data_IF_306497365510
#
_entry.id   IF_306497365510
#
_cell.length_a   1.000
_cell.length_b   1.000
_cell.length_c   1.000
_cell.angle_alpha   90.00
_cell.angle_beta   90.00
_cell.angle_gamma   90.00
#
_symmetry.space_group_name_H-M   'P 1'
#
loop_
_entity.id
_entity.type
_entity.pdbx_description
1 polymer ?
#
# COMPACT_ATOMS: atom_id res chain seq x y z
N UNK A 1 30.02 61.74 -35.08
CA UNK A 1 28.96 60.52 -34.45
C UNK A 1 29.30 59.97 -33.12
N UNK A 2 28.49 60.14 -32.31
CA UNK A 2 29.32 59.54 -30.54
C UNK A 2 28.32 58.51 -29.59
N UNK A 3 28.95 57.54 -29.79
CA UNK A 3 28.65 56.00 -29.20
C UNK A 3 28.22 56.38 -27.92
N UNK A 4 27.07 55.30 -27.53
CA UNK A 4 26.48 55.39 -26.51
C UNK A 4 27.52 54.53 -25.53
N UNK A 5 27.69 55.21 -24.83
CA UNK A 5 27.96 54.76 -22.87
C UNK A 5 27.12 53.81 -21.88
N UNK A 6 27.90 52.29 -22.23
CA UNK A 6 26.49 51.64 -21.39
C UNK A 6 27.30 51.28 -20.30
N UNK A 7 26.88 52.46 -18.80
CA UNK A 7 27.18 51.90 -17.52
C UNK A 7 27.35 50.31 -17.17
N UNK A 8 28.38 49.78 -16.28
CA UNK A 8 28.72 48.64 -15.96
C UNK A 8 28.02 48.33 -14.47
N UNK A 9 27.29 46.98 -15.02
CA UNK A 9 25.84 46.44 -13.86
C UNK A 9 26.84 45.52 -13.05
N UNK A 10 26.05 46.09 -11.95
CA UNK A 10 27.22 45.25 -10.72
C UNK A 10 26.84 44.10 -10.48
N UNK A 11 27.83 42.71 -10.66
CA UNK A 11 27.49 41.67 -10.46
C UNK A 11 27.00 41.24 -8.86
N UNK A 12 25.79 40.86 -8.75
CA UNK A 12 25.99 40.62 -7.32
C UNK A 12 27.36 39.07 -6.98
N UNK A 13 27.23 39.03 -5.67
CA UNK A 13 28.24 38.35 -4.49
C UNK A 13 27.33 36.96 -4.79
N UNK A 14 27.50 35.98 -5.95
CA UNK A 14 27.30 34.30 -5.43
C UNK A 14 28.19 33.97 -4.31
N UNK A 15 27.90 32.89 -4.49
CA UNK A 15 28.84 31.92 -2.92
C UNK A 15 29.90 31.33 -4.24
N UNK A 16 29.76 32.12 -5.36
CA UNK A 16 31.52 31.37 -6.03
C UNK A 16 32.19 32.75 -6.40
N UNK A 17 32.04 33.90 -5.79
CA UNK A 17 32.85 35.16 -6.18
C UNK A 17 34.14 34.87 -6.53
N UNK A 18 35.00 36.27 -7.01
CA UNK A 18 36.17 36.33 -7.68
C UNK A 18 37.84 35.59 -7.18
N UNK A 19 37.14 34.57 -5.99
CA UNK A 19 38.34 33.79 -5.75
C UNK A 19 38.65 32.55 -6.48
N UNK A 20 39.74 32.23 -6.38
CA UNK A 20 40.33 31.43 -7.40
C UNK A 20 40.30 29.90 -6.66
N UNK A 21 38.74 29.31 -7.19
CA UNK A 21 38.43 28.20 -6.73
C UNK A 21 37.57 27.67 -7.11
N UNK A 22 36.90 26.12 -6.84
CA UNK A 22 35.91 25.12 -7.45
C UNK A 22 34.59 25.85 -6.76
N UNK A 23 34.15 26.67 -8.00
CA UNK A 23 32.97 27.41 -7.57
C UNK A 23 31.84 26.41 -7.22
N UNK A 24 32.11 25.06 -7.92
CA UNK A 24 30.79 24.14 -7.55
C UNK A 24 30.99 23.64 -6.45
N UNK A 25 32.02 23.62 -5.27
CA UNK A 25 32.13 22.80 -4.15
C UNK A 25 31.55 24.06 -3.00
N UNK A 26 30.60 23.70 -1.71
CA UNK A 26 29.84 24.39 -1.34
C UNK A 26 31.20 24.74 0.02
N UNK A 27 30.73 26.29 0.54
CA UNK A 27 31.51 26.41 1.57
C UNK A 27 31.43 25.52 2.90
N UNK A 28 32.08 24.75 3.21
CA UNK A 28 31.58 24.14 4.35
C UNK A 28 31.63 24.83 5.51
N UNK A 29 30.72 24.68 6.84
CA UNK A 29 30.54 25.37 7.81
C UNK A 29 30.98 24.49 8.78
N UNK A 30 31.60 25.06 10.40
CA UNK A 30 31.74 24.17 11.07
C UNK A 30 30.09 23.36 11.74
N UNK A 31 30.13 22.11 11.53
CA UNK A 31 28.89 21.54 12.75
C UNK A 31 29.07 21.56 13.23
N UNK A 32 27.43 22.97 14.03
CA UNK A 32 27.09 23.24 15.23
C UNK A 32 26.61 21.83 16.24
N UNK A 33 27.60 20.84 16.96
CA UNK A 33 26.74 20.15 17.48
C UNK A 33 26.19 20.39 19.07
N UNK A 34 24.75 20.96 19.00
CA UNK A 34 24.14 21.04 20.18
C UNK A 34 23.48 19.84 21.10
N UNK A 35 24.06 18.88 22.23
CA UNK A 35 23.62 18.06 22.87
C UNK A 35 21.77 17.79 23.24
N UNK A 36 21.18 19.39 22.89
CA UNK A 36 19.61 19.46 23.20
C UNK A 36 18.95 18.20 22.17
N UNK A 37 18.11 17.14 22.75
CA UNK A 37 17.32 16.75 22.45
C UNK A 37 16.44 17.99 20.81
N UNK A 38 16.17 17.23 20.34
CA UNK A 38 14.85 17.92 18.71
C UNK A 38 14.09 18.66 19.50
N UNK A 39 13.36 18.05 20.23
CA UNK A 39 12.16 18.39 20.55
C UNK A 39 12.54 19.75 21.91
N UNK A 40 13.56 20.11 22.44
CA UNK A 40 14.15 21.47 23.42
C UNK A 40 15.09 22.19 22.49
N UNK A 41 15.02 21.74 21.11
CA UNK A 41 15.87 22.56 20.03
C UNK A 41 14.77 24.07 19.93
N UNK A 42 13.92 24.42 19.54
CA UNK A 42 12.47 25.25 19.67
C UNK A 42 12.25 26.18 20.76
N UNK A 43 12.70 27.52 21.13
CA UNK A 43 13.07 28.10 22.33
C UNK A 43 11.50 28.61 22.26
N UNK A 44 10.02 28.29 21.37
CA UNK A 44 8.74 28.44 21.80
C UNK A 44 7.99 27.05 21.69
N UNK A 45 7.17 27.56 22.57
CA UNK A 45 6.32 26.55 23.25
C UNK A 45 5.13 26.62 21.66
N UNK A 46 4.40 27.06 20.75
CA UNK A 46 3.69 27.30 20.14
C UNK A 46 4.05 26.35 18.59
N UNK A 47 5.47 26.25 18.36
CA UNK A 47 5.99 25.46 17.26
C UNK A 47 6.18 23.87 17.82
N UNK A 48 6.22 23.83 19.09
CA UNK A 48 5.75 22.58 19.12
C UNK A 48 4.44 22.28 19.22
N UNK A 49 3.72 22.82 19.50
CA UNK A 49 2.27 22.63 19.62
C UNK A 49 1.84 22.00 18.00
N UNK A 50 2.59 22.98 16.87
CA UNK A 50 2.14 23.15 15.67
C UNK A 50 2.69 21.60 15.15
N UNK A 51 4.13 21.06 15.45
CA UNK A 51 4.66 20.29 14.92
C UNK A 51 3.71 18.74 16.04
N UNK A 52 3.33 18.96 16.49
CA UNK A 52 2.21 17.84 17.57
C UNK A 52 1.13 17.75 16.74
N UNK A 53 0.38 18.77 16.18
CA UNK A 53 -0.78 18.82 15.69
C UNK A 53 -0.61 18.19 14.30
N UNK A 54 0.42 19.27 13.57
CA UNK A 54 1.11 18.42 12.39
C UNK A 54 1.46 16.70 12.23
N UNK A 55 1.70 16.33 12.71
CA UNK A 55 2.14 14.89 13.26
C UNK A 55 0.85 14.15 13.68
N UNK A 56 0.28 14.58 13.97
CA UNK A 56 -1.23 13.90 14.68
C UNK A 56 -2.42 14.01 12.97
N UNK A 57 -1.97 14.88 12.17
CA UNK A 57 -2.88 15.05 11.12
C UNK A 57 -2.30 13.65 10.36
N UNK A 58 -0.72 13.34 10.09
CA UNK A 58 -0.18 12.71 9.48
C UNK A 58 -0.69 11.18 9.98
N UNK A 59 -0.52 11.10 10.98
CA UNK A 59 -0.67 9.58 11.35
C UNK A 59 -2.30 9.53 11.44
N UNK A 60 -3.14 10.22 11.93
CA UNK A 60 -4.83 10.30 11.03
C UNK A 60 -4.80 9.71 9.77
N UNK A 61 -4.24 10.41 8.70
CA UNK A 61 -4.49 9.83 7.17
C UNK A 61 -3.83 8.01 7.45
N UNK A 62 -2.63 8.32 7.74
CA UNK A 62 -2.01 6.60 7.61
C UNK A 62 -2.73 5.68 8.26
N UNK A 63 -3.16 5.80 9.06
CA UNK A 63 -4.19 4.93 10.25
C UNK A 63 -5.95 5.21 8.67
N UNK A 64 -6.15 6.04 8.06
CA UNK A 64 -7.49 5.82 7.41
C UNK A 64 -7.00 5.43 5.85
N UNK A 65 -5.81 5.29 5.23
CA UNK A 65 -5.05 4.72 3.91
C UNK A 65 -4.82 3.25 4.47
N UNK A 66 -4.55 3.04 5.77
CA UNK A 66 -4.55 1.67 6.00
C UNK A 66 -5.70 0.57 6.34
N UNK A 67 -6.54 1.56 6.76
CA UNK A 67 -8.14 0.77 6.73
C UNK A 67 -8.56 0.54 5.72
N UNK A 68 -8.55 1.39 4.83
CA UNK A 68 -9.43 1.10 3.27
C UNK A 68 -9.11 0.35 2.71
N UNK A 69 -7.26 0.42 2.50
CA UNK A 69 -6.80 -0.81 2.20
C UNK A 69 -7.22 -2.12 2.64
N UNK A 70 -6.87 -2.13 4.04
CA UNK A 70 -7.18 -3.47 4.60
C UNK A 70 -8.91 -3.97 4.43
N UNK A 71 -9.83 -2.89 4.58
CA UNK A 71 -11.38 -3.22 4.26
C UNK A 71 -11.27 -3.74 2.36
N UNK A 72 -10.93 -3.11 1.53
CA UNK A 72 -10.73 -3.36 -0.02
C UNK A 72 -10.05 -5.11 -0.16
N UNK A 73 -8.81 -5.58 1.07
CA UNK A 73 -8.65 -7.21 0.70
C UNK A 73 -9.90 -7.80 1.67
N UNK A 74 -10.12 -7.50 2.42
CA UNK A 74 -10.72 -8.43 3.22
C UNK A 74 -12.08 -8.53 2.47
N UNK A 75 -12.82 -7.50 2.25
CA UNK A 75 -14.20 -8.00 1.31
C UNK A 75 -13.52 -8.64 -0.51
N UNK A 76 -12.31 -8.62 -0.85
CA UNK A 76 -11.76 -9.86 -1.65
C UNK A 76 -11.82 -11.42 -1.72
N UNK A 77 -10.85 -10.98 -0.25
CA UNK A 77 -10.66 -12.24 0.14
C UNK A 77 -12.14 -12.66 0.86
N UNK A 78 -13.47 -12.37 1.37
CA UNK A 78 -14.67 -12.72 1.98
C UNK A 78 -15.60 -13.28 0.44
N UNK A 79 -15.97 -12.15 -0.58
CA UNK A 79 -16.19 -13.12 -1.48
C UNK A 79 -15.53 -13.81 -2.09
N UNK A 80 -14.43 -13.84 -2.54
CA UNK A 80 -13.73 -15.21 -2.98
C UNK A 80 -14.26 -16.80 -2.15
N UNK A 81 -14.04 -16.51 -0.71
CA UNK A 81 -14.08 -17.47 0.04
C UNK A 81 -15.94 -17.89 0.65
N UNK A 82 -16.63 -16.97 0.05
CA UNK A 82 -18.26 -17.55 -0.22
C UNK A 82 -18.65 -18.40 -1.74
N UNK A 83 -18.02 -17.35 -2.94
CA UNK A 83 -17.89 -18.27 -3.74
C UNK A 83 -17.34 -19.57 -4.14
N UNK A 84 -16.09 -20.02 -2.85
CA UNK A 84 -15.82 -21.25 -2.60
C UNK A 84 -16.37 -22.22 -2.05
N UNK A 85 -16.63 -21.74 -0.67
CA UNK A 85 -18.36 -22.61 -0.16
C UNK A 85 -19.55 -23.33 -0.73
N UNK A 86 -20.23 -21.93 -1.35
CA UNK A 86 -20.88 -21.99 -2.49
C UNK A 86 -20.68 -23.17 -3.73
N UNK A 87 -19.49 -23.39 -3.99
CA UNK A 87 -19.31 -24.12 -5.16
C UNK A 87 -18.95 -25.80 -4.46
N UNK A 88 -18.61 -25.51 -3.24
CA UNK A 88 -18.20 -26.60 -2.50
C UNK A 88 -19.74 -27.44 -1.75
N UNK A 89 -20.42 -26.80 -1.29
CA UNK A 89 -21.70 -26.98 -1.15
C UNK A 89 -22.81 -27.31 -2.27
N UNK A 90 -22.36 -27.02 -3.63
CA UNK A 90 -23.17 -27.31 -4.38
C UNK A 90 -22.72 -28.72 -5.10
N UNK A 91 -21.34 -28.60 -4.92
CA UNK A 91 -20.31 -30.32 -5.08
C UNK A 91 -21.03 -31.28 -4.65
N UNK A 92 -20.85 -30.91 -3.04
CA UNK A 92 -21.34 -31.63 -1.86
C UNK A 92 -22.74 -32.42 -2.42
N UNK A 93 -23.86 -31.47 -2.46
CA UNK A 93 -25.04 -31.73 -2.65
C UNK A 93 -25.20 -32.96 -3.88
N UNK A 94 -24.34 -31.97 -4.72
CA UNK A 94 -24.38 -32.70 -6.62
C UNK A 94 -24.20 -34.59 -6.10
N UNK A 95 -22.67 -34.85 -5.77
CA UNK A 95 -22.15 -36.31 -5.32
C UNK A 95 -23.61 -36.77 -4.31
N UNK A 96 -24.08 -36.05 -3.38
CA UNK A 96 -24.84 -36.86 -2.45
C UNK A 96 -26.50 -37.44 -3.45
N UNK A 97 -26.35 -36.08 -4.29
CA UNK A 97 -27.59 -36.93 -5.51
C UNK A 97 -27.38 -37.75 -6.20
N UNK A 98 -25.90 -38.00 -6.67
CA UNK A 98 -25.70 -38.90 -7.78
C UNK A 98 -25.40 -40.51 -6.78
N UNK A 99 -24.90 -40.53 -5.32
CA UNK A 99 -25.39 -41.73 -4.60
C UNK A 99 -26.58 -42.13 -4.66
N UNK A 100 -27.37 -41.35 -4.44
CA UNK A 100 -28.37 -41.51 -4.22
C UNK A 100 -29.26 -41.96 -5.54
N UNK A 101 -29.30 -41.66 -6.45
CA UNK A 101 -29.47 -42.27 -8.33
C UNK A 101 -28.70 -43.50 -8.29
N UNK A 102 -27.57 -43.37 -7.65
CA UNK A 102 -26.72 -45.15 -8.31
C UNK A 102 -27.03 -46.05 -7.41
N UNK A 103 -27.51 -45.79 -6.06
CA UNK A 103 -28.61 -46.34 -5.12
C UNK A 103 -29.81 -46.91 -5.54
N UNK A 104 -30.37 -45.91 -6.13
CA UNK A 104 -31.66 -46.38 -7.05
C UNK A 104 -31.64 -47.18 -7.76
N UNK A 105 -30.54 -46.67 -9.27
CA UNK A 105 -30.70 -47.93 -10.01
C UNK A 105 -30.42 -49.18 -9.59
N UNK A 106 -29.58 -49.24 -8.94
CA UNK A 106 -28.45 -50.97 -8.10
C UNK A 106 -30.06 -51.70 -7.65
N UNK A 107 -31.63 -51.09 -6.87
CA UNK A 107 -32.36 -51.37 -6.62
C UNK A 107 -32.85 -51.89 -7.73
N UNK A 108 -33.45 -50.90 -8.78
CA UNK A 108 -33.60 -51.35 -9.98
C UNK A 108 -33.31 -52.71 -10.57
N UNK A 109 -31.93 -52.30 -11.10
CA UNK A 109 -31.18 -53.73 -11.27
C UNK A 109 -31.65 -54.89 -10.72
N UNK A 110 -31.25 -55.09 -9.01
CA UNK A 110 -31.77 -56.16 -8.47
C UNK A 110 -33.58 -56.69 -8.84
N UNK A 111 -34.53 -55.39 -8.51
CA UNK A 111 -35.54 -56.18 -8.84
C UNK A 111 -35.92 -56.61 -10.36
N UNK A 112 -35.22 -56.24 -11.23
CA UNK A 112 -35.13 -56.89 -12.53
C UNK A 112 -34.27 -58.23 -12.52
N UNK A 113 -33.72 -58.76 -11.54
CA UNK A 113 -33.15 -60.23 -11.47
C UNK A 113 -31.87 -59.88 -12.43
N UNK A 114 -30.90 -58.77 -12.66
CA UNK A 114 -29.80 -58.57 -13.81
C UNK A 114 -28.95 -59.02 -12.42
N UNK A 115 -28.36 -59.78 -11.87
CA UNK A 115 -27.00 -59.98 -11.60
C UNK A 115 -25.98 -60.51 -12.38
N UNK A 116 -24.73 -59.85 -11.89
CA UNK A 116 -23.51 -60.32 -12.95
C UNK A 116 -22.95 -61.25 -13.36
N UNK A 117 -23.91 -62.65 -12.77
CA UNK A 117 -23.42 -63.60 -13.32
C UNK A 117 -24.56 -64.37 -14.46
N UNK A 118 -25.44 -63.61 -14.78
CA UNK A 118 -26.76 -63.77 -15.76
C UNK A 118 -26.13 -62.96 -17.40
N UNK A 119 -25.03 -63.30 -18.39
CA UNK A 119 -24.74 -63.03 -19.61
C UNK A 119 -26.36 -63.17 -20.30
N UNK A 120 -26.75 -61.07 -20.38
CA UNK A 120 -27.51 -61.39 -21.44
C UNK A 120 -27.84 -60.24 -21.53
#
# INVERSE_FOLDING_TARGET
MSAPTVDPVPLASSSGGRVSGKAWKQPKTATQRSHLQAGVKTKKWEDRMEREKAAKAIKKLEIELKEEKQAEIQRRREVTLERKKAAEEKAHLAEMMAKMSAKKALRLKRRAGRTKKING
#
